data_IF_170852668498
#
_entry.id   IF_170852668498
#
_cell.length_a   1.000
_cell.length_b   1.000
_cell.length_c   1.000
_cell.angle_alpha   90.00
_cell.angle_beta   90.00
_cell.angle_gamma   90.00
#
_symmetry.space_group_name_H-M   'P 1'
#
loop_
_entity.id
_entity.type
_entity.pdbx_description
1 polymer ?
#
# COMPACT_ATOMS: atom_id res chain seq x y z
N UNK A 1 -51.45 -48.06 -54.00
CA UNK A 1 -49.97 -48.22 -54.41
C UNK A 1 -48.78 -47.18 -53.41
N UNK A 2 -47.84 -47.76 -52.77
CA UNK A 2 -47.34 -46.65 -51.59
C UNK A 2 -48.40 -46.50 -50.07
N UNK A 3 -47.94 -47.10 -49.00
CA UNK A 3 -46.60 -47.79 -48.42
C UNK A 3 -45.79 -46.80 -47.61
N UNK A 4 -46.14 -47.22 -45.94
CA UNK A 4 -45.02 -46.60 -44.55
C UNK A 4 -44.32 -45.66 -44.36
N UNK A 5 -44.57 -45.60 -43.21
CA UNK A 5 -43.74 -44.64 -42.70
C UNK A 5 -44.24 -43.99 -40.96
N UNK A 6 -44.50 -44.75 -39.99
CA UNK A 6 -43.13 -45.26 -39.28
C UNK A 6 -42.72 -43.74 -37.81
N UNK A 7 -43.62 -43.68 -36.97
CA UNK A 7 -43.78 -44.26 -35.78
C UNK A 7 -42.83 -43.20 -35.04
N UNK A 8 -43.21 -43.40 -33.60
CA UNK A 8 -42.47 -42.63 -32.32
C UNK A 8 -43.07 -41.67 -31.65
N UNK A 9 -43.75 -41.49 -30.74
CA UNK A 9 -44.16 -40.39 -29.44
C UNK A 9 -42.85 -40.42 -28.82
N UNK A 10 -42.58 -39.12 -28.50
CA UNK A 10 -42.10 -38.50 -26.75
C UNK A 10 -42.06 -37.28 -26.94
N UNK A 11 -42.97 -37.01 -25.46
CA UNK A 11 -43.15 -35.99 -24.89
C UNK A 11 -42.20 -35.26 -23.99
N UNK A 12 -41.42 -34.12 -24.39
CA UNK A 12 -40.45 -33.53 -23.35
C UNK A 12 -41.32 -32.51 -22.41
N UNK A 13 -41.57 -32.32 -21.11
CA UNK A 13 -41.67 -31.19 -20.24
C UNK A 13 -40.27 -30.47 -20.18
N UNK A 14 -40.43 -29.12 -20.36
CA UNK A 14 -39.31 -28.41 -19.77
C UNK A 14 -39.75 -27.10 -19.20
N UNK A 15 -40.25 -27.19 -17.77
CA UNK A 15 -40.37 -26.19 -17.00
C UNK A 15 -38.76 -25.17 -17.03
N UNK A 16 -39.41 -24.38 -17.37
CA UNK A 16 -37.49 -23.14 -16.72
C UNK A 16 -38.31 -22.57 -16.05
N UNK A 17 -36.83 -22.59 -14.98
CA UNK A 17 -37.32 -21.31 -13.88
C UNK A 17 -36.93 -20.07 -14.12
N UNK A 18 -37.72 -18.55 -13.66
CA UNK A 18 -36.83 -17.49 -14.04
C UNK A 18 -35.64 -17.40 -13.06
N UNK A 19 -34.27 -17.48 -13.13
CA UNK A 19 -33.22 -17.47 -12.32
C UNK A 19 -33.41 -15.89 -12.29
N UNK A 20 -33.27 -14.93 -11.47
CA UNK A 20 -33.23 -13.72 -11.10
C UNK A 20 -31.73 -13.50 -10.68
N UNK A 21 -31.08 -13.00 -11.53
CA UNK A 21 -29.95 -12.72 -10.81
C UNK A 21 -29.67 -11.01 -10.57
N UNK A 22 -29.77 -11.12 -8.91
CA UNK A 22 -29.19 -10.37 -7.99
C UNK A 22 -27.65 -10.05 -8.45
N UNK A 23 -27.27 -9.40 -9.42
CA UNK A 23 -25.59 -8.65 -9.35
C UNK A 23 -25.31 -7.51 -8.14
N UNK A 24 -24.93 -8.03 -7.33
CA UNK A 24 -24.07 -7.70 -5.78
C UNK A 24 -23.11 -6.89 -6.27
N UNK A 25 -23.35 -5.45 -7.28
CA UNK A 25 -21.82 -4.97 -7.15
C UNK A 25 -21.11 -4.98 -5.45
N UNK A 26 -20.15 -5.49 -6.03
CA UNK A 26 -18.68 -5.52 -4.90
C UNK A 26 -18.06 -4.12 -5.61
N UNK A 27 -18.36 -2.95 -4.21
CA UNK A 27 -17.48 -1.70 -4.23
C UNK A 27 -16.23 -1.97 -4.25
N UNK A 28 -15.47 -2.46 -4.99
CA UNK A 28 -13.76 -2.15 -4.93
C UNK A 28 -13.51 -0.51 -5.07
N UNK A 29 -13.52 0.23 -4.28
CA UNK A 29 -12.96 1.86 -4.47
C UNK A 29 -11.37 1.13 -4.77
N UNK A 30 -11.21 1.62 -5.86
CA UNK A 30 -9.71 1.27 -6.23
C UNK A 30 -9.03 2.62 -5.60
N UNK A 31 -8.84 3.07 -5.27
CA UNK A 31 -7.88 4.11 -4.37
C UNK A 31 -6.96 4.77 -5.74
N UNK A 32 -7.24 5.78 -6.44
CA UNK A 32 -6.84 6.85 -7.02
C UNK A 32 -5.20 6.17 -7.41
N UNK A 33 -4.50 5.55 -8.12
CA UNK A 33 -3.36 4.87 -8.70
C UNK A 33 -2.37 6.85 -9.23
N UNK A 34 -2.15 7.53 -7.75
CA UNK A 34 -1.56 8.22 -8.03
C UNK A 34 -0.12 7.97 -8.60
N UNK A 35 0.08 8.96 -9.58
CA UNK A 35 0.84 8.87 -10.66
C UNK A 35 2.15 8.29 -9.71
N UNK A 36 3.02 7.14 -9.89
CA UNK A 36 3.96 6.65 -8.87
C UNK A 36 4.96 7.82 -8.86
N UNK A 37 4.84 8.25 -7.87
CA UNK A 37 6.09 9.06 -7.17
C UNK A 37 7.30 8.13 -6.90
N UNK A 38 8.28 8.29 -7.67
CA UNK A 38 9.45 6.95 -7.42
C UNK A 38 10.32 7.98 -6.24
N UNK A 39 9.75 8.10 -4.71
CA UNK A 39 10.61 7.89 -3.68
C UNK A 39 9.90 7.39 -2.51
N UNK A 40 10.20 8.56 -1.61
CA UNK A 40 9.19 7.96 -0.24
C UNK A 40 8.15 9.09 0.41
N UNK A 41 7.15 8.56 0.65
CA UNK A 41 6.18 9.61 0.94
C UNK A 41 5.60 9.23 2.28
N UNK A 42 6.09 9.75 2.97
CA UNK A 42 5.31 10.03 4.87
C UNK A 42 3.60 10.95 4.52
N UNK A 43 2.91 10.45 5.37
CA UNK A 43 1.64 10.88 5.65
C UNK A 43 1.24 11.17 6.94
N UNK A 44 0.48 12.21 7.60
CA UNK A 44 0.32 12.77 8.73
C UNK A 44 -0.49 11.78 9.46
N UNK A 45 -1.34 11.16 8.91
CA UNK A 45 -2.11 9.46 9.46
C UNK A 45 -2.03 8.20 8.99
N UNK A 46 -1.87 7.72 9.95
CA UNK A 46 -2.08 6.15 10.10
C UNK A 46 -3.20 5.42 8.93
N UNK A 47 -2.71 4.64 8.45
CA UNK A 47 -3.66 4.02 7.24
C UNK A 47 -3.18 5.06 6.15
N UNK A 48 -2.32 5.69 5.79
CA UNK A 48 -1.58 6.42 4.31
C UNK A 48 -2.62 7.50 4.41
N UNK A 49 -3.25 7.85 5.74
CA UNK A 49 -4.42 9.09 4.93
C UNK A 49 -3.73 10.59 5.32
N UNK A 50 -4.61 11.40 5.57
CA UNK A 50 -3.84 13.19 6.17
C UNK A 50 -3.10 13.07 4.60
N UNK A 51 -2.36 14.94 4.68
CA UNK A 51 -1.44 15.04 3.70
C UNK A 51 -0.64 14.51 3.22
N UNK A 52 -0.23 14.22 2.10
CA UNK A 52 1.46 13.20 2.27
C UNK A 52 2.33 14.25 1.69
N UNK A 53 2.95 14.09 2.18
CA UNK A 53 4.80 14.64 1.89
C UNK A 53 5.59 13.53 1.40
N UNK A 54 6.02 13.61 -0.55
CA UNK A 54 6.74 13.41 -1.02
C UNK A 54 7.82 13.71 -1.01
N UNK A 55 9.26 12.64 -0.80
CA UNK A 55 10.54 13.13 -1.18
C UNK A 55 11.35 11.87 -2.23
N UNK A 56 11.95 12.94 -3.33
CA UNK A 56 13.28 11.71 -3.75
C UNK A 56 14.34 12.10 -3.43
N UNK A 57 14.77 12.90 -2.70
CA UNK A 57 16.06 12.79 -2.12
C UNK A 57 16.20 13.25 -0.53
N UNK A 58 17.54 12.62 -0.05
CA UNK A 58 17.99 12.63 1.43
C UNK A 58 17.50 13.94 1.94
N UNK A 59 17.08 14.61 3.21
CA UNK A 59 16.74 15.75 4.04
C UNK A 59 17.75 15.23 5.23
N UNK A 60 18.55 16.47 5.28
CA UNK A 60 19.17 16.44 7.09
C UNK A 60 18.25 16.84 7.84
N UNK A 61 17.34 17.62 7.41
CA UNK A 61 15.72 18.15 8.24
C UNK A 61 14.95 18.22 7.63
N UNK A 62 13.84 18.18 8.52
CA UNK A 62 12.26 18.44 8.14
C UNK A 62 12.34 19.78 8.97
N UNK A 63 11.37 20.78 8.54
CA UNK A 63 11.66 22.00 8.67
C UNK A 63 10.41 22.69 8.93
N UNK A 64 9.44 22.31 8.20
CA UNK A 64 8.13 23.17 8.86
C UNK A 64 6.63 22.43 9.39
N UNK A 65 6.31 23.18 10.11
CA UNK A 65 5.70 22.48 11.12
C UNK A 65 4.48 21.28 10.45
N UNK A 66 4.63 21.16 9.83
CA UNK A 66 3.20 20.48 8.72
C UNK A 66 3.94 19.23 8.16
N UNK A 67 5.37 19.27 8.39
CA UNK A 67 5.55 18.46 7.70
C UNK A 67 7.32 17.60 8.74
N UNK A 68 7.42 18.21 9.95
CA UNK A 68 8.42 17.97 10.81
C UNK A 68 7.56 17.11 11.78
N UNK A 69 7.99 15.36 12.35
CA UNK A 69 7.45 14.99 13.42
C UNK A 69 5.73 15.02 13.62
N UNK A 70 4.98 15.19 12.39
CA UNK A 70 4.08 14.72 11.76
C UNK A 70 3.26 13.67 11.39
N UNK A 71 4.65 12.42 11.07
CA UNK A 71 4.25 11.51 9.90
C UNK A 71 3.68 10.10 11.25
N UNK A 72 2.79 9.97 10.87
CA UNK A 72 2.34 8.55 11.54
C UNK A 72 2.24 6.96 10.19
N UNK A 73 2.01 7.56 9.10
CA UNK A 73 2.44 6.09 8.06
C UNK A 73 3.29 6.36 7.40
N UNK A 74 3.74 5.50 6.29
CA UNK A 74 5.05 5.46 5.21
C UNK A 74 4.54 4.61 4.19
N UNK A 75 5.27 4.94 2.70
CA UNK A 75 5.00 4.33 1.70
C UNK A 75 6.20 4.53 0.82
N UNK A 76 7.09 3.38 0.79
CA UNK A 76 8.53 3.61 0.13
C UNK A 76 8.23 2.72 -1.43
N UNK A 77 8.06 3.86 -2.27
CA UNK A 77 7.97 3.75 -3.63
C UNK A 77 8.93 3.56 -4.66
N UNK A 78 10.05 4.05 -3.74
CA UNK A 78 11.19 4.05 -4.68
C UNK A 78 11.93 2.64 -5.05
N UNK A 79 12.79 2.56 -5.79
CA UNK A 79 13.85 1.60 -6.04
C UNK A 79 15.35 1.15 -4.86
N UNK A 80 15.26 2.39 -3.94
CA UNK A 80 16.41 2.10 -3.26
C UNK A 80 15.63 2.61 -1.64
N UNK A 81 16.54 1.99 -0.62
CA UNK A 81 15.64 1.80 0.74
C UNK A 81 15.75 3.29 1.25
N UNK A 82 15.00 3.27 2.16
CA UNK A 82 15.17 4.73 3.10
C UNK A 82 15.15 4.99 4.51
N UNK A 83 15.80 5.20 5.10
CA UNK A 83 15.78 5.44 6.36
C UNK A 83 14.83 6.49 7.38
N UNK A 84 14.54 6.64 7.66
CA UNK A 84 13.30 7.61 9.14
C UNK A 84 14.71 7.72 10.25
N UNK A 85 14.49 8.84 10.36
CA UNK A 85 15.25 9.05 12.20
C UNK A 85 14.28 10.19 12.80
N UNK A 86 14.42 10.08 14.06
CA UNK A 86 13.83 10.27 15.29
C UNK A 86 14.17 11.75 15.48
N UNK A 87 15.38 12.08 14.75
CA UNK A 87 16.17 13.41 15.22
C UNK A 87 16.82 14.01 13.81
N UNK A 88 17.29 15.41 13.83
CA UNK A 88 17.52 15.72 12.68
C UNK A 88 19.05 15.64 12.35
N UNK A 89 19.65 15.67 11.31
CA UNK A 89 21.29 15.23 10.95
C UNK A 89 21.15 13.51 11.24
N UNK A 90 20.71 13.23 10.82
CA UNK A 90 20.52 11.28 10.62
C UNK A 90 21.09 10.67 12.30
N UNK A 91 20.26 11.45 13.23
CA UNK A 91 20.44 10.84 14.46
C UNK A 91 19.05 10.01 15.59
N UNK A 92 19.13 9.71 16.26
CA UNK A 92 18.61 8.81 17.57
C UNK A 92 18.48 7.98 16.91
N UNK A 93 17.35 7.12 17.30
CA UNK A 93 16.13 5.98 16.55
C UNK A 93 15.92 6.35 15.26
N UNK A 94 16.33 4.64 14.41
CA UNK A 94 15.87 4.77 13.08
C UNK A 94 15.68 3.80 12.74
N UNK A 95 15.11 3.71 11.21
CA UNK A 95 14.42 2.99 11.08
C UNK A 95 13.74 2.55 9.26
N UNK A 96 14.72 1.41 8.79
CA UNK A 96 15.20 1.63 7.49
C UNK A 96 13.36 0.97 7.19
N UNK A 97 13.44 1.36 5.54
CA UNK A 97 11.84 0.70 4.83
C UNK A 97 12.58 0.75 3.45
N UNK A 98 12.39 -0.70 3.26
CA UNK A 98 12.84 -1.17 1.81
C UNK A 98 11.94 -0.67 1.06
N UNK A 99 12.13 -1.00 -0.67
CA UNK A 99 11.88 -0.50 -1.93
C UNK A 99 10.47 -1.46 -1.54
N UNK A 100 9.45 -0.93 -2.19
CA UNK A 100 7.77 -1.31 -1.82
C UNK A 100 7.55 -1.70 -0.46
N UNK A 101 7.63 -1.29 0.83
CA UNK A 101 7.37 -1.88 1.99
C UNK A 101 7.23 -0.24 2.29
N UNK A 102 5.87 -0.91 2.84
CA UNK A 102 4.36 0.22 2.88
C UNK A 102 4.80 0.08 4.56
N UNK A 103 4.57 1.23 5.51
CA UNK A 103 4.20 1.13 7.50
C UNK A 103 3.08 1.75 7.39
N UNK A 104 1.76 1.10 7.91
CA UNK A 104 0.39 1.30 7.95
C UNK A 104 0.20 2.46 9.09
N UNK A 105 0.81 1.81 10.07
CA UNK A 105 1.11 2.81 11.53
C UNK A 105 2.34 2.58 12.12
N UNK A 106 3.40 3.41 12.39
CA UNK A 106 4.47 3.71 12.84
C UNK A 106 4.73 4.14 14.60
N UNK A 107 3.58 4.27 15.07
CA UNK A 107 3.44 4.48 15.90
C UNK A 107 2.97 2.88 16.73
N UNK A 108 2.75 1.60 16.44
CA UNK A 108 2.55 0.45 16.56
C UNK A 108 3.79 0.00 17.24
N UNK A 109 3.85 -0.73 17.99
CA UNK A 109 4.72 -1.66 18.62
C UNK A 109 5.03 -2.60 17.91
N UNK A 110 6.41 -2.89 17.79
CA UNK A 110 7.70 -2.53 18.41
C UNK A 110 7.95 -1.14 18.48
N UNK A 111 7.89 -0.59 17.36
CA UNK A 111 8.20 0.33 16.72
C UNK A 111 8.50 1.89 17.73
N UNK A 112 6.76 2.58 17.93
CA UNK A 112 6.56 3.65 18.79
C UNK A 112 7.21 4.63 18.40
N UNK A 113 7.13 5.42 16.73
CA UNK A 113 7.78 5.85 15.75
C UNK A 113 7.21 6.66 15.51
N UNK A 114 5.53 7.36 15.85
CA UNK A 114 4.56 8.30 15.89
C UNK A 114 5.29 9.40 15.93
N UNK A 115 5.14 10.58 14.57
CA UNK A 115 5.03 11.99 15.16
C UNK A 115 6.68 12.01 15.37
N UNK A 116 7.28 11.50 14.77
CA UNK A 116 9.00 11.33 15.35
C UNK A 116 9.74 11.82 13.99
N UNK A 117 9.33 11.79 12.73
CA UNK A 117 10.39 11.56 11.60
C UNK A 117 10.69 13.13 11.73
N UNK A 118 12.13 13.66 11.75
CA UNK A 118 12.54 14.48 11.80
C UNK A 118 13.79 15.00 10.38
N UNK A 119 14.14 13.80 9.71
CA UNK A 119 15.16 13.54 8.88
C UNK A 119 15.10 12.13 7.94
N UNK A 120 15.86 12.34 6.41
CA UNK A 120 14.86 11.03 5.98
C UNK A 120 16.47 11.09 5.14
N UNK A 121 16.88 9.67 5.18
CA UNK A 121 17.89 9.05 4.18
C UNK A 121 17.72 8.41 3.18
N UNK A 122 18.08 8.73 1.82
CA UNK A 122 18.18 8.24 0.57
C UNK A 122 19.23 7.14 0.66
N UNK A 123 19.33 5.82 0.66
CA UNK A 123 20.13 4.97 0.43
C UNK A 123 20.25 5.20 -1.06
N UNK A 124 21.49 4.26 -1.11
CA UNK A 124 22.27 3.69 -2.45
C UNK A 124 21.73 2.17 -3.02
N UNK A 125 21.00 1.21 -1.88
CA UNK A 125 20.57 0.30 -2.47
C UNK A 125 19.16 0.22 -2.41
N UNK A 126 18.99 -0.95 -2.46
CA UNK A 126 17.58 -1.28 -2.06
C UNK A 126 17.37 -2.03 -0.74
N UNK A 127 18.74 -2.68 -0.34
CA UNK A 127 18.91 -2.95 1.29
C UNK A 127 18.48 -2.00 2.62
N UNK A 128 18.42 -2.67 3.35
CA UNK A 128 18.57 -2.28 4.76
C UNK A 128 19.72 -2.36 5.75
N UNK A 129 20.94 -3.26 4.86
CA UNK A 129 22.00 -3.57 5.73
C UNK A 129 22.46 -2.70 6.15
N UNK A 130 22.83 -3.00 7.67
CA UNK A 130 23.51 -1.87 8.31
C UNK A 130 22.52 -0.86 9.35
N UNK A 131 21.39 -0.83 8.91
CA UNK A 131 20.20 -0.49 9.77
C UNK A 131 19.05 -1.47 10.04
N UNK A 132 17.97 -1.41 11.31
CA UNK A 132 17.31 -1.43 12.08
C UNK A 132 15.72 -1.61 10.47
N UNK A 133 15.16 -2.71 10.35
CA UNK A 133 14.14 -2.54 9.49
C UNK A 133 12.79 -2.38 9.81
N UNK A 134 11.66 -2.03 9.97
CA UNK A 134 10.41 -1.89 10.16
C UNK A 134 9.41 -3.19 10.25
N UNK A 135 9.95 -3.99 9.17
CA UNK A 135 9.54 -5.03 9.01
C UNK A 135 10.98 -6.40 8.98
N UNK A 136 11.35 -6.75 10.10
CA UNK A 136 12.17 -8.13 9.68
C UNK A 136 11.22 -8.76 9.11
N UNK A 137 11.71 -9.25 7.53
CA UNK A 137 11.99 -10.14 6.63
C UNK A 137 12.06 -11.31 7.08
N UNK A 138 12.07 -11.98 7.91
CA UNK A 138 12.60 -13.41 8.75
C UNK A 138 12.76 -14.38 7.08
#
# INVERSE_FOLDING_TARGET
MHRTGGNVRRTLRTLLATAALATAAIGVTVAPAHADWVGITLYEDSGYQGYPHAYTTSRLGLYGWWENDVASSVKNSDVFAWVLYDDRDYKDRHFCVRPGEWVENLGSSPWKFNDKVSSLKRLTTSSCAGYIPFYNLA
#
